data_IF_211783477098
#
_entry.id   IF_211783477098
#
_cell.length_a   1.000
_cell.length_b   1.000
_cell.length_c   1.000
_cell.angle_alpha   90.00
_cell.angle_beta   90.00
_cell.angle_gamma   90.00
#
_symmetry.space_group_name_H-M   'P 1'
#
loop_
_entity.id
_entity.type
_entity.pdbx_description
1 polymer ?
#
# COMPACT_ATOMS: atom_id res chain seq x y z
N UNK A 1 36.50 -26.45 -18.56
CA UNK A 1 35.81 -25.45 -18.12
C UNK A 1 34.23 -25.22 -18.16
N UNK A 2 33.71 -25.51 -16.71
CA UNK A 2 32.15 -24.36 -16.93
C UNK A 2 32.93 -23.46 -16.32
N UNK A 3 31.78 -22.56 -17.87
CA UNK A 3 31.77 -21.33 -17.42
C UNK A 3 30.38 -21.35 -16.99
N UNK A 4 30.38 -20.66 -15.77
CA UNK A 4 29.42 -20.30 -14.96
C UNK A 4 29.14 -18.79 -15.89
N UNK A 5 28.21 -19.31 -16.35
CA UNK A 5 27.89 -17.50 -17.08
C UNK A 5 26.51 -16.84 -15.79
N UNK A 6 26.93 -16.83 -14.85
CA UNK A 6 26.31 -16.06 -13.98
C UNK A 6 24.51 -15.91 -14.19
N UNK A 7 23.85 -16.76 -13.98
CA UNK A 7 22.40 -16.26 -15.14
C UNK A 7 22.11 -15.31 -14.37
N UNK A 8 21.85 -14.19 -14.68
CA UNK A 8 20.94 -12.87 -13.83
C UNK A 8 19.39 -13.63 -14.12
N UNK A 9 19.24 -14.24 -12.89
CA UNK A 9 18.01 -14.90 -12.41
C UNK A 9 17.17 -13.79 -12.10
N UNK A 10 15.70 -13.73 -13.00
CA UNK A 10 15.05 -12.93 -12.70
C UNK A 10 14.45 -13.01 -11.02
N UNK A 11 14.70 -11.81 -10.09
CA UNK A 11 13.68 -11.67 -9.18
C UNK A 11 13.06 -10.51 -9.17
N UNK A 12 11.52 -10.72 -9.58
CA UNK A 12 10.43 -9.40 -9.11
C UNK A 12 10.49 -9.25 -7.97
N UNK A 13 10.57 -8.31 -7.49
CA UNK A 13 10.03 -7.85 -6.02
C UNK A 13 9.38 -6.71 -5.85
N UNK A 14 7.69 -6.67 -5.31
CA UNK A 14 7.68 -5.37 -4.57
C UNK A 14 7.91 -5.09 -2.96
N UNK A 15 7.77 -4.08 -2.94
CA UNK A 15 7.66 -3.93 -1.57
C UNK A 15 6.27 -3.10 -1.27
N UNK A 16 6.04 -2.92 -0.02
CA UNK A 16 4.68 -2.03 -0.01
C UNK A 16 4.92 -1.62 1.71
N UNK A 17 3.99 -0.22 1.44
CA UNK A 17 4.17 0.51 3.03
C UNK A 17 3.14 1.24 2.39
N UNK A 18 2.19 1.25 4.47
CA UNK A 18 1.04 2.04 4.55
C UNK A 18 1.11 2.38 5.66
N UNK A 19 0.82 4.10 5.96
CA UNK A 19 0.60 4.48 6.95
C UNK A 19 -0.66 5.35 6.92
N UNK A 20 -1.27 5.86 8.58
CA UNK A 20 -2.30 6.32 8.60
C UNK A 20 -2.39 7.22 9.79
N UNK A 21 -2.98 8.54 9.47
CA UNK A 21 -3.07 9.51 9.98
C UNK A 21 -4.12 10.35 10.44
N UNK A 22 -4.35 11.00 11.40
CA UNK A 22 -5.62 11.41 12.22
C UNK A 22 -5.09 13.09 12.71
N UNK A 23 -5.88 14.09 12.68
CA UNK A 23 -5.54 15.18 13.33
C UNK A 23 -5.70 14.84 15.12
N UNK A 24 -4.32 15.03 15.47
CA UNK A 24 -3.83 14.57 16.56
C UNK A 24 -3.11 12.87 16.74
N UNK A 25 -3.65 12.29 17.85
CA UNK A 25 -3.20 10.68 18.39
C UNK A 25 -4.16 9.74 18.16
N UNK A 26 -5.40 10.23 18.24
CA UNK A 26 -6.46 9.00 18.10
C UNK A 26 -7.47 9.76 17.84
N UNK A 27 -8.87 8.84 17.23
CA UNK A 27 -9.84 9.28 17.07
C UNK A 27 -10.93 9.11 17.82
N UNK A 28 -11.19 10.81 18.89
CA UNK A 28 -11.83 10.64 19.21
C UNK A 28 -13.63 11.04 19.27
N UNK A 29 -13.90 11.21 18.02
CA UNK A 29 -15.20 11.76 17.32
C UNK A 29 -15.98 11.21 15.45
N UNK A 30 -16.78 10.81 15.81
CA UNK A 30 -17.47 11.00 14.72
C UNK A 30 -17.16 11.96 13.34
N UNK A 31 -17.09 11.55 12.34
CA UNK A 31 -16.46 12.99 11.47
C UNK A 31 -15.44 13.67 11.35
N UNK A 32 -13.90 12.88 11.79
CA UNK A 32 -12.66 13.14 11.87
C UNK A 32 -12.54 12.22 10.75
N UNK A 33 -11.14 12.67 10.25
CA UNK A 33 -10.73 12.23 8.92
C UNK A 33 -9.40 11.48 9.36
N UNK A 34 -9.40 10.33 9.17
CA UNK A 34 -8.35 9.61 8.51
C UNK A 34 -7.37 9.43 7.40
N UNK A 35 -6.52 9.93 7.28
CA UNK A 35 -5.67 9.77 5.96
C UNK A 35 -4.95 8.92 5.48
N UNK A 36 -4.90 8.02 4.90
CA UNK A 36 -3.58 7.04 4.47
C UNK A 36 -3.11 7.63 3.13
N UNK A 37 -1.68 7.22 3.41
CA UNK A 37 -0.68 7.05 2.23
C UNK A 37 -0.32 5.23 2.46
N UNK A 38 -0.14 5.05 0.91
CA UNK A 38 0.11 3.68 0.19
C UNK A 38 1.40 4.14 -0.50
N UNK A 39 2.71 3.33 -0.27
CA UNK A 39 3.92 3.34 -1.29
C UNK A 39 3.74 1.86 -1.75
N UNK A 40 4.02 2.06 -3.01
CA UNK A 40 4.97 0.52 -3.89
C UNK A 40 5.76 0.62 -4.76
N UNK A 41 6.37 -0.28 -4.09
CA UNK A 41 7.97 0.10 -4.68
C UNK A 41 8.81 -1.14 -5.73
N UNK A 42 9.13 -1.54 -6.40
CA UNK A 42 9.60 -2.59 -7.12
C UNK A 42 10.93 -2.55 -6.63
N UNK A 43 11.24 -3.45 -5.87
CA UNK A 43 12.66 -3.79 -5.12
C UNK A 43 13.42 -5.26 -5.58
N UNK A 44 12.90 -5.72 -7.02
CA UNK A 44 13.70 -6.67 -7.74
C UNK A 44 14.73 -6.19 -8.85
N UNK A 45 14.50 -6.79 -9.50
CA UNK A 45 15.61 -6.41 -10.68
C UNK A 45 14.70 -6.59 -12.30
N UNK A 46 13.88 -6.49 -11.98
CA UNK A 46 12.56 -6.69 -13.47
C UNK A 46 11.72 -5.67 -13.43
N UNK A 47 11.05 -5.20 -14.45
CA UNK A 47 10.03 -4.50 -14.41
C UNK A 47 8.64 -5.03 -14.11
N UNK A 48 7.62 -4.56 -13.66
CA UNK A 48 6.65 -5.21 -12.93
C UNK A 48 5.33 -4.37 -13.93
N UNK A 49 4.80 -4.90 -14.56
CA UNK A 49 3.28 -5.19 -14.96
C UNK A 49 1.79 -5.47 -14.60
N UNK A 50 0.94 -5.09 -14.91
CA UNK A 50 -0.19 -4.97 -14.28
C UNK A 50 0.04 -4.63 -12.90
N UNK A 51 0.27 -3.98 -12.69
CA UNK A 51 0.49 -3.66 -10.93
C UNK A 51 -0.68 -3.35 -10.24
N UNK A 52 -1.46 -4.04 -9.62
CA UNK A 52 -2.89 -3.83 -8.70
C UNK A 52 -2.38 -3.43 -6.94
N UNK A 53 -3.25 -2.79 -6.73
CA UNK A 53 -3.14 -2.72 -5.80
C UNK A 53 -4.37 -1.96 -4.88
N UNK A 54 -5.18 -3.22 -3.54
CA UNK A 54 -6.42 -2.98 -3.33
C UNK A 54 -6.42 -2.46 -2.31
N UNK A 55 -7.62 -2.17 -1.45
CA UNK A 55 -7.58 -1.85 -0.29
C UNK A 55 -9.18 -2.22 -0.21
N UNK A 56 -9.32 -3.33 0.95
CA UNK A 56 -11.04 -4.01 1.00
C UNK A 56 -11.75 -2.76 2.16
N UNK A 57 -11.40 -1.98 2.87
CA UNK A 57 -11.44 -0.63 3.47
C UNK A 57 -11.77 0.38 3.23
N UNK A 58 -11.17 0.60 1.76
CA UNK A 58 -11.55 2.05 1.57
C UNK A 58 -11.59 2.03 -0.22
N UNK A 59 -12.93 2.04 -0.49
CA UNK A 59 -13.09 2.32 -2.14
C UNK A 59 -12.78 3.13 -2.89
N UNK A 60 -12.43 4.13 -2.60
CA UNK A 60 -11.49 5.66 -3.02
C UNK A 60 -10.10 6.09 -3.03
N UNK A 61 -9.62 4.76 -3.10
CA UNK A 61 -8.22 4.39 -3.81
C UNK A 61 -7.33 5.04 -4.77
N UNK A 62 -6.62 6.67 -4.54
CA UNK A 62 -6.42 7.15 -5.71
C UNK A 62 -4.83 7.55 -5.82
N UNK A 63 -4.47 7.18 -7.28
CA UNK A 63 -3.03 7.12 -7.73
C UNK A 63 -2.53 8.30 -7.78
N UNK A 64 -1.46 9.06 -6.93
CA UNK A 64 -0.91 10.26 -7.00
C UNK A 64 0.06 10.69 -7.38
N UNK A 65 1.26 9.70 -7.79
CA UNK A 65 2.28 10.16 -8.16
C UNK A 65 2.48 8.46 -9.03
N UNK A 66 3.32 8.67 -10.16
CA UNK A 66 3.92 7.99 -10.79
C UNK A 66 5.00 8.12 -11.25
N UNK A 67 6.15 7.24 -11.12
CA UNK A 67 7.67 7.98 -10.45
C UNK A 67 8.61 7.95 -11.30
N UNK A 68 8.35 7.62 -13.09
CA UNK A 68 9.57 7.34 -14.13
C UNK A 68 8.94 8.62 -15.67
N UNK A 69 7.46 7.27 -15.86
CA UNK A 69 7.49 7.25 -17.03
C UNK A 69 5.59 7.47 -17.46
N UNK A 70 4.68 7.50 -16.44
CA UNK A 70 3.34 6.70 -16.98
C UNK A 70 3.08 6.30 -18.15
N UNK A 71 4.12 4.89 -18.24
CA UNK A 71 3.36 3.54 -19.10
C UNK A 71 2.46 3.02 -18.94
N UNK A 72 2.36 2.91 -17.70
CA UNK A 72 1.49 1.76 -16.23
C UNK A 72 2.41 0.82 -15.84
N UNK A 73 3.75 0.86 -15.72
CA UNK A 73 5.12 -0.37 -15.56
C UNK A 73 5.55 0.55 -14.24
N UNK A 74 5.77 -0.41 -13.05
CA UNK A 74 6.50 -0.01 -12.08
C UNK A 74 8.06 -0.43 -12.42
N UNK A 75 9.10 0.70 -12.98
CA UNK A 75 10.12 0.03 -13.09
C UNK A 75 11.08 -0.21 -11.96
N UNK A 76 12.16 -0.78 -12.09
CA UNK A 76 12.76 -1.34 -10.92
C UNK A 76 13.62 -0.10 -10.45
N UNK A 77 12.94 0.04 -8.97
CA UNK A 77 13.37 1.34 -8.13
C UNK A 77 12.25 2.36 -8.10
N UNK A 78 11.14 2.40 -8.99
CA UNK A 78 10.15 3.14 -9.11
C UNK A 78 9.44 3.09 -7.64
N UNK A 79 9.00 3.86 -7.44
CA UNK A 79 7.73 3.75 -6.43
C UNK A 79 6.29 4.76 -7.04
N UNK A 80 5.44 4.12 -6.91
CA UNK A 80 4.21 4.57 -7.01
C UNK A 80 3.60 4.93 -5.18
N UNK A 81 3.00 6.21 -5.64
CA UNK A 81 2.05 6.45 -4.12
C UNK A 81 0.72 6.49 -4.38
N UNK A 82 0.14 6.18 -3.54
CA UNK A 82 -1.66 6.35 -3.45
C UNK A 82 -1.82 6.72 -2.41
N UNK A 83 -3.02 7.88 -1.94
CA UNK A 83 -4.04 8.79 -1.21
C UNK A 83 -5.33 7.82 -0.90
N UNK A 84 -5.62 7.66 0.10
CA UNK A 84 -7.12 8.00 0.37
C UNK A 84 -7.47 8.44 1.87
N UNK A 85 -8.90 8.48 2.25
CA UNK A 85 -9.58 9.04 3.49
C UNK A 85 -10.76 8.21 3.76
N UNK A 86 -10.86 8.10 5.45
CA UNK A 86 -11.94 7.58 5.84
C UNK A 86 -12.80 8.50 6.98
N UNK A 87 -13.87 8.74 6.76
CA UNK A 87 -14.43 9.39 7.44
C UNK A 87 -14.68 8.95 8.99
N UNK A 88 -13.96 8.69 10.30
CA UNK A 88 -14.47 7.97 11.41
C UNK A 88 -16.17 8.22 11.77
N UNK A 89 -16.93 7.01 11.62
CA UNK A 89 -18.46 6.70 12.01
C UNK A 89 -18.27 7.06 13.14
N UNK A 90 -19.78 7.44 13.85
CA UNK A 90 -20.43 7.09 15.35
C UNK A 90 -20.57 5.62 15.73
N UNK A 91 -20.50 4.54 14.58
CA UNK A 91 -21.08 3.35 15.02
C UNK A 91 -19.18 2.53 15.85
N UNK A 92 -18.07 3.31 14.68
CA UNK A 92 -16.57 2.85 14.86
C UNK A 92 -16.66 3.70 16.44
N UNK A 93 -16.76 5.26 16.88
CA UNK A 93 -16.78 5.98 18.10
C UNK A 93 -17.27 4.89 19.22
N UNK A 94 -18.77 4.40 19.17
CA UNK A 94 -19.30 3.64 19.73
C UNK A 94 -18.88 2.18 20.10
N UNK A 95 -18.61 1.50 18.90
CA UNK A 95 -17.39 -0.02 19.27
C UNK A 95 -16.35 0.29 20.25
N UNK A 96 -15.55 1.58 20.01
CA UNK A 96 -14.25 1.58 20.81
C UNK A 96 -13.12 0.70 20.60
N UNK A 97 -12.79 0.34 19.42
CA UNK A 97 -12.13 -0.68 18.84
C UNK A 97 -11.26 0.11 17.75
N UNK A 98 -10.04 -0.22 17.67
CA UNK A 98 -9.14 0.30 17.05
C UNK A 98 -9.38 0.18 15.16
N UNK A 99 -8.85 1.31 15.02
CA UNK A 99 -9.15 1.14 13.55
C UNK A 99 -8.20 0.29 12.50
N UNK A 100 -8.72 -0.68 11.89
CA UNK A 100 -7.37 -1.01 11.52
C UNK A 100 -7.52 -1.36 9.80
N UNK A 101 -6.61 -0.74 9.24
CA UNK A 101 -6.86 -0.82 7.56
C UNK A 101 -5.50 -1.20 7.28
N UNK A 102 -6.02 -2.57 6.10
CA UNK A 102 -4.65 -3.07 5.17
C UNK A 102 -5.08 -3.28 3.93
N UNK A 103 -3.88 -2.87 3.40
CA UNK A 103 -3.72 -3.28 1.74
C UNK A 103 -3.04 -3.96 1.28
N UNK A 104 -2.94 -4.27 -0.13
CA UNK A 104 -2.90 -6.04 -0.54
C UNK A 104 -1.79 -4.94 -2.15
N UNK A 105 -1.05 -5.31 -2.26
CA UNK A 105 -0.01 -4.89 -3.81
C UNK A 105 0.17 -6.41 -4.76
N UNK A 106 0.38 -6.02 -5.85
CA UNK A 106 0.55 -7.66 -7.09
C UNK A 106 0.59 -6.94 -8.13
N UNK A 107 1.79 -8.41 -8.63
CA UNK A 107 1.75 -7.62 -10.33
C UNK A 107 2.34 -9.10 -10.94
N UNK A 108 2.27 -9.10 -12.21
CA UNK A 108 1.90 -10.13 -13.01
C UNK A 108 3.50 -10.71 -12.83
N UNK A 109 4.73 -10.06 -12.51
CA UNK A 109 5.56 -11.08 -11.87
C UNK A 109 6.15 -11.84 -10.91
N UNK A 110 5.54 -11.20 -9.62
CA UNK A 110 5.53 -11.71 -8.45
C UNK A 110 4.98 -12.50 -8.40
N UNK A 111 5.52 -13.83 -7.16
CA UNK A 111 4.33 -14.72 -7.12
C UNK A 111 3.42 -15.04 -6.57
N UNK A 112 2.30 -15.78 -6.85
CA UNK A 112 0.78 -15.91 -6.13
C UNK A 112 0.38 -15.37 -4.78
N UNK A 113 1.65 -15.19 -3.72
CA UNK A 113 1.01 -14.59 -2.71
C UNK A 113 1.50 -12.78 -2.74
N UNK A 114 0.42 -12.23 -2.86
CA UNK A 114 0.16 -10.81 -2.48
C UNK A 114 1.13 -10.50 -1.46
N UNK A 115 1.95 -8.76 -1.45
CA UNK A 115 2.42 -8.21 -0.72
C UNK A 115 0.88 -7.38 0.34
N UNK A 116 0.99 -8.13 1.69
CA UNK A 116 -0.05 -7.56 2.45
C UNK A 116 0.71 -6.81 3.58
N UNK A 117 0.07 -5.14 3.79
CA UNK A 117 0.69 -4.72 5.13
C UNK A 117 -0.67 -4.07 5.62
N UNK A 118 -0.72 -4.29 6.68
CA UNK A 118 -1.72 -3.41 7.36
C UNK A 118 -1.01 -1.75 7.66
N UNK A 119 -2.03 -0.78 7.74
CA UNK A 119 -1.54 0.60 8.15
C UNK A 119 -1.32 0.61 10.01
N UNK A 120 -0.86 2.02 10.22
CA UNK A 120 -0.79 1.84 11.47
C UNK A 120 -2.07 2.24 12.44
N UNK A 121 -2.61 1.12 13.40
CA UNK A 121 -3.80 1.27 14.06
C UNK A 121 -3.95 2.61 14.49
N UNK A 122 -5.20 3.34 14.02
CA UNK A 122 -5.96 4.48 14.88
C UNK A 122 -6.60 3.84 15.73
N UNK A 123 -6.23 4.51 16.83
CA UNK A 123 -6.78 4.07 18.48
C UNK A 123 -8.04 4.99 18.44
N UNK A 124 -9.10 4.61 19.34
CA UNK A 124 -10.25 5.11 19.68
C UNK A 124 -9.92 4.61 21.44
N UNK A 125 -10.25 6.28 21.94
CA UNK A 125 -9.93 6.43 23.11
C UNK A 125 -11.48 5.43 24.04
N UNK A 126 -11.50 4.99 25.04
CA UNK A 126 -12.42 4.58 25.96
C UNK A 126 -12.54 5.55 26.89
#
# INVERSE_FOLDING_TARGET
MNVDFGNMQLQPSLNIVKDATVDGVYADYAGEVIHYTIAVENTGNQTLTGVTVTDPFISDLQLVADAASSDGELDVGETWHYTASHTVTQAEIDAGTDIMNTATADSDQTDRTPMMLPSRSIKIPR
#
